data_IF_524081798755
#
_entry.id   IF_524081798755
#
_cell.length_a   1.000
_cell.length_b   1.000
_cell.length_c   1.000
_cell.angle_alpha   90.00
_cell.angle_beta   90.00
_cell.angle_gamma   90.00
#
_symmetry.space_group_name_H-M   'P 1'
#
loop_
_entity.id
_entity.type
_entity.pdbx_description
1 polymer ?
#
# COMPACT_ATOMS: atom_id res chain seq x y z
N UNK A 1 26.73 -29.31 37.69
CA UNK A 1 26.40 -29.77 36.70
C UNK A 1 26.94 -28.92 35.50
N UNK A 2 27.48 -28.48 35.63
CA UNK A 2 29.04 -28.58 34.77
C UNK A 2 28.94 -28.89 33.17
N UNK A 3 29.71 -27.92 32.44
CA UNK A 3 31.06 -27.51 32.71
C UNK A 3 31.18 -26.38 31.49
N UNK A 4 32.28 -25.40 31.61
CA UNK A 4 32.61 -24.13 31.18
C UNK A 4 33.92 -25.24 29.81
N UNK A 5 33.96 -24.50 29.10
CA UNK A 5 35.51 -23.91 28.72
C UNK A 5 35.99 -22.79 27.74
N UNK A 6 35.98 -22.21 28.12
CA UNK A 6 37.10 -20.58 27.36
C UNK A 6 38.29 -21.63 26.73
N UNK A 7 38.81 -20.85 25.64
CA UNK A 7 39.91 -20.96 25.54
C UNK A 7 40.29 -19.46 24.33
N UNK A 8 40.89 -18.68 25.33
CA UNK A 8 40.94 -16.98 24.78
C UNK A 8 42.50 -16.87 24.72
N UNK A 9 43.33 -15.89 24.75
CA UNK A 9 44.64 -14.93 25.48
C UNK A 9 45.29 -15.10 23.84
N UNK A 10 45.50 -13.33 23.02
CA UNK A 10 46.89 -13.01 23.36
C UNK A 10 47.28 -12.19 22.24
N UNK A 11 47.50 -11.18 22.12
CA UNK A 11 48.66 -9.77 21.84
C UNK A 11 49.94 -10.50 22.06
N UNK A 12 50.81 -10.13 21.37
CA UNK A 12 52.10 -9.16 22.38
C UNK A 12 52.96 -8.96 21.21
N UNK A 13 53.50 -7.87 19.45
CA UNK A 13 53.82 -6.55 20.31
C UNK A 13 55.91 -6.87 20.22
N UNK A 14 56.74 -5.87 19.80
CA UNK A 14 57.36 -5.04 19.64
C UNK A 14 58.62 -5.84 18.85
N UNK A 15 59.48 -5.41 17.94
CA UNK A 15 60.07 -4.43 17.86
C UNK A 15 61.35 -4.76 17.93
N UNK A 16 62.44 -4.17 17.13
CA UNK A 16 63.65 -4.41 17.01
C UNK A 16 64.59 -4.35 15.60
N UNK A 17 65.46 -3.38 15.89
CA UNK A 17 66.30 -2.30 14.59
C UNK A 17 67.77 -3.16 14.32
N UNK A 18 68.50 -3.48 13.42
CA UNK A 18 70.09 -3.83 13.66
C UNK A 18 70.14 -3.68 11.27
N UNK A 19 70.66 -3.29 11.03
CA UNK A 19 72.39 -2.93 10.95
C UNK A 19 72.78 -4.16 9.67
N UNK A 20 73.25 -3.85 8.64
CA UNK A 20 74.61 -3.17 8.24
C UNK A 20 75.30 -3.58 6.73
N UNK A 21 75.73 -2.48 5.94
CA UNK A 21 77.05 -2.34 5.23
C UNK A 21 77.05 -3.09 3.69
N UNK A 22 76.47 -2.21 2.85
CA UNK A 22 77.47 -1.46 1.86
C UNK A 22 78.15 -2.97 0.93
N UNK A 23 78.33 -2.89 -0.50
CA UNK A 23 79.29 -1.32 -1.54
C UNK A 23 78.88 -1.54 -2.95
N UNK A 24 79.44 -0.11 -3.24
CA UNK A 24 79.65 0.24 -4.97
C UNK A 24 79.23 -0.26 -5.83
N UNK A 25 78.57 0.44 -6.71
CA UNK A 25 79.33 1.11 -8.07
C UNK A 25 78.42 2.31 -8.91
N UNK A 26 79.44 3.69 -8.66
CA UNK A 26 78.83 4.23 -9.51
C UNK A 26 79.46 4.23 -11.26
N UNK A 27 77.93 4.68 -11.80
CA UNK A 27 78.33 5.38 -13.31
C UNK A 27 78.11 6.04 -13.42
N UNK A 28 77.69 7.43 -13.75
CA UNK A 28 77.56 8.48 -15.21
C UNK A 28 76.17 8.57 -15.07
N UNK A 29 75.40 9.98 -14.76
CA UNK A 29 74.61 11.01 -15.78
C UNK A 29 75.69 11.17 -16.79
N UNK A 30 74.42 11.95 -17.93
CA UNK A 30 74.93 12.72 -18.21
C UNK A 30 73.56 13.21 -19.11
N UNK A 31 73.48 15.10 -18.33
CA UNK A 31 72.73 15.92 -19.49
C UNK A 31 71.17 15.88 -19.25
N UNK A 32 70.80 16.93 -19.19
CA UNK A 32 69.51 17.94 -19.01
C UNK A 32 69.28 18.04 -20.41
N UNK A 33 68.49 17.41 -21.48
CA UNK A 33 67.46 17.89 -22.63
C UNK A 33 65.99 17.92 -21.84
N UNK A 34 65.72 19.00 -22.52
CA UNK A 34 64.19 19.71 -22.25
C UNK A 34 63.01 18.93 -22.86
N UNK A 35 62.19 19.08 -22.46
CA UNK A 35 60.67 18.08 -21.98
C UNK A 35 60.15 18.71 -23.29
N UNK A 36 59.05 18.02 -23.86
CA UNK A 36 57.72 18.55 -24.17
C UNK A 36 56.77 18.33 -22.87
N UNK A 37 56.08 19.73 -23.06
CA UNK A 37 54.79 19.83 -21.88
C UNK A 37 53.93 18.42 -21.82
N UNK A 38 53.90 17.91 -20.83
CA UNK A 38 52.60 16.93 -20.77
C UNK A 38 51.39 17.80 -20.94
N UNK A 39 50.96 16.88 -22.10
CA UNK A 39 49.50 17.61 -22.41
C UNK A 39 48.34 17.56 -21.34
N UNK A 40 47.75 18.62 -20.81
CA UNK A 40 47.06 18.45 -19.68
C UNK A 40 46.03 17.46 -19.98
N UNK A 41 46.00 16.67 -18.84
CA UNK A 41 44.20 15.42 -18.93
C UNK A 41 43.52 16.36 -18.65
N UNK A 42 43.18 16.68 -19.81
CA UNK A 42 41.33 17.42 -19.15
C UNK A 42 40.92 16.60 -18.28
N UNK A 43 40.52 17.44 -17.39
CA UNK A 43 39.85 16.80 -16.23
C UNK A 43 38.64 16.26 -16.87
N UNK A 44 37.87 15.08 -17.06
CA UNK A 44 36.70 14.78 -17.43
C UNK A 44 35.87 15.40 -16.55
N UNK A 45 34.87 16.31 -17.76
CA UNK A 45 34.26 17.26 -17.33
C UNK A 45 32.89 15.80 -16.01
N UNK A 46 33.12 15.66 -14.73
CA UNK A 46 32.03 15.12 -14.40
C UNK A 46 30.47 15.64 -14.72
N UNK A 47 29.97 16.55 -15.06
CA UNK A 47 28.97 16.68 -15.21
C UNK A 47 27.91 15.88 -15.85
N UNK A 48 28.13 15.82 -17.16
CA UNK A 48 27.19 14.57 -17.55
C UNK A 48 27.12 13.46 -17.68
N UNK A 49 28.26 12.86 -16.44
CA UNK A 49 27.69 12.02 -15.74
C UNK A 49 27.08 12.33 -14.11
N UNK A 50 26.42 13.37 -13.19
CA UNK A 50 26.16 13.91 -12.93
C UNK A 50 24.74 14.55 -13.23
N UNK A 51 24.52 14.91 -14.53
CA UNK A 51 23.18 15.03 -15.03
C UNK A 51 22.65 13.52 -15.45
N UNK A 52 23.29 12.58 -15.94
CA UNK A 52 22.99 11.54 -16.21
C UNK A 52 22.38 10.45 -15.09
N UNK A 53 22.92 10.73 -14.27
CA UNK A 53 22.66 9.77 -12.42
C UNK A 53 21.14 10.83 -12.24
N UNK A 54 21.35 11.58 -11.89
CA UNK A 54 19.85 12.86 -11.34
C UNK A 54 18.74 12.30 -12.49
N UNK A 55 19.22 12.38 -13.46
CA UNK A 55 17.39 11.88 -14.69
C UNK A 55 17.53 10.60 -14.01
N UNK A 56 18.41 9.45 -13.93
CA UNK A 56 17.88 8.44 -13.97
C UNK A 56 17.51 8.36 -12.57
N UNK A 57 17.59 8.92 -11.26
CA UNK A 57 17.01 9.04 -10.10
C UNK A 57 15.77 9.53 -10.16
N UNK A 58 15.60 10.54 -10.81
CA UNK A 58 14.11 11.51 -11.22
C UNK A 58 13.34 10.79 -11.77
N UNK A 59 13.67 9.27 -12.83
CA UNK A 59 12.65 8.90 -13.57
C UNK A 59 12.36 7.89 -12.46
N UNK A 60 13.27 7.07 -11.15
CA UNK A 60 13.01 6.16 -10.51
C UNK A 60 12.19 6.09 -9.43
N UNK A 61 12.53 8.06 -8.96
CA UNK A 61 11.41 8.33 -8.40
C UNK A 61 9.86 8.16 -8.68
N UNK A 62 9.70 9.21 -9.79
CA UNK A 62 8.58 9.44 -10.37
C UNK A 62 7.53 7.91 -10.99
N UNK A 63 8.40 6.85 -11.15
CA UNK A 63 7.86 5.42 -11.11
C UNK A 63 7.80 4.74 -9.87
N UNK A 64 8.45 5.21 -8.96
CA UNK A 64 8.49 4.67 -7.56
C UNK A 64 7.22 5.14 -7.01
N UNK A 65 7.26 6.62 -7.17
CA UNK A 65 5.70 7.67 -6.42
C UNK A 65 4.74 7.04 -7.43
N UNK A 66 4.19 6.70 -8.57
CA UNK A 66 3.40 6.94 -9.19
C UNK A 66 2.58 5.06 -8.93
N UNK A 67 3.30 4.09 -8.21
CA UNK A 67 3.26 3.26 -7.89
C UNK A 67 2.77 3.10 -6.80
N UNK A 68 3.02 3.68 -5.70
CA UNK A 68 3.08 3.79 -4.54
C UNK A 68 1.84 5.04 -4.25
N UNK A 69 1.35 5.66 -5.62
CA UNK A 69 0.16 6.49 -4.62
C UNK A 69 -1.60 6.21 -4.96
N UNK A 70 -1.07 4.54 -6.12
CA UNK A 70 -2.20 3.46 -6.25
C UNK A 70 -2.59 2.99 -4.84
N UNK A 71 -1.55 2.77 -3.93
CA UNK A 71 -1.50 1.73 -2.82
C UNK A 71 -2.43 2.65 -1.22
N UNK A 72 -2.92 1.82 -0.62
CA UNK A 72 -3.85 2.27 0.67
C UNK A 72 -2.45 3.00 1.43
N UNK A 73 -1.46 2.31 1.59
CA UNK A 73 -0.36 3.23 2.19
C UNK A 73 -0.18 4.72 2.27
N UNK A 74 -0.74 5.23 0.79
CA UNK A 74 -0.27 6.26 0.14
C UNK A 74 -1.84 7.58 0.81
N UNK A 75 -3.16 6.64 0.74
CA UNK A 75 -4.01 7.43 1.29
C UNK A 75 -3.92 7.74 3.32
N UNK A 76 -3.03 6.80 3.80
CA UNK A 76 -3.10 6.99 5.16
C UNK A 76 -1.41 7.92 5.52
N UNK A 77 -0.79 8.46 4.57
CA UNK A 77 0.39 9.06 4.41
C UNK A 77 0.35 10.03 3.92
N UNK A 78 -0.43 10.90 3.50
CA UNK A 78 -0.62 11.48 2.48
C UNK A 78 -2.09 12.41 3.23
N UNK A 79 -3.33 11.68 3.39
CA UNK A 79 -4.55 12.07 3.71
C UNK A 79 -4.96 11.57 4.90
N UNK A 80 -4.12 11.47 5.82
CA UNK A 80 -3.53 11.42 6.96
C UNK A 80 -5.17 12.35 7.61
N UNK A 81 -6.01 11.94 9.05
CA UNK A 81 -7.19 12.17 9.61
C UNK A 81 -8.25 11.43 8.90
N UNK A 82 -8.74 12.13 7.68
CA UNK A 82 -9.89 11.57 7.19
C UNK A 82 -9.62 10.23 6.64
N UNK A 83 -8.73 9.84 6.48
CA UNK A 83 -8.46 8.28 5.70
C UNK A 83 -8.19 6.84 6.86
N UNK A 84 -7.55 7.32 7.83
CA UNK A 84 -6.76 6.73 8.87
C UNK A 84 -7.47 5.34 9.44
N UNK A 85 -8.46 5.82 9.70
CA UNK A 85 -9.91 4.30 9.93
C UNK A 85 -10.08 3.87 9.07
N UNK A 86 -10.40 4.30 7.81
CA UNK A 86 -10.36 3.28 6.59
C UNK A 86 -9.24 2.32 6.68
N UNK A 87 -8.19 3.06 6.44
CA UNK A 87 -7.10 2.31 6.00
C UNK A 87 -6.58 0.99 6.93
N UNK A 88 -7.24 1.45 7.93
CA UNK A 88 -6.72 0.38 9.68
C UNK A 88 -7.84 -0.90 9.40
N UNK A 89 -8.76 -0.29 9.26
CA UNK A 89 -10.43 -1.30 8.55
C UNK A 89 -9.96 -2.05 7.72
N UNK A 90 -9.75 -1.29 6.63
CA UNK A 90 -9.08 -2.42 5.07
C UNK A 90 -7.78 -3.25 5.13
N UNK A 91 -6.90 -2.87 6.20
CA UNK A 91 -6.02 -4.05 6.52
C UNK A 91 -6.71 -4.87 7.82
N UNK A 92 -7.32 -4.54 8.76
CA UNK A 92 -7.19 -5.44 9.88
C UNK A 92 -8.69 -5.68 10.48
N UNK A 93 -10.04 -5.49 9.82
CA UNK A 93 -11.18 -5.68 10.69
C UNK A 93 -11.43 -6.80 9.29
N UNK A 94 -11.56 -7.68 9.66
CA UNK A 94 -12.50 -8.87 8.90
C UNK A 94 -13.73 -9.24 8.81
N UNK A 95 -14.51 -8.10 9.52
CA UNK A 95 -16.01 -8.25 9.73
C UNK A 95 -16.11 -6.88 8.14
N UNK A 96 -15.19 -6.32 7.66
CA UNK A 96 -15.30 -5.54 6.55
C UNK A 96 -15.45 -5.89 5.36
N UNK A 97 -16.69 -5.64 4.41
CA UNK A 97 -16.12 -5.69 2.90
C UNK A 97 -14.82 -5.30 2.31
N UNK A 98 -14.24 -4.49 2.73
CA UNK A 98 -12.98 -3.79 2.46
C UNK A 98 -12.17 -4.64 2.63
N UNK A 99 -11.78 -5.14 3.68
CA UNK A 99 -10.96 -6.31 4.28
C UNK A 99 -10.95 -7.83 3.42
N UNK A 100 -12.08 -8.16 3.13
CA UNK A 100 -12.41 -8.97 2.54
C UNK A 100 -11.52 -8.99 0.93
N UNK A 101 -11.84 -7.73 0.20
CA UNK A 101 -11.43 -7.25 -1.15
C UNK A 101 -9.75 -6.72 -0.67
N UNK A 102 -9.02 -6.57 0.11
CA UNK A 102 -7.56 -6.60 0.41
C UNK A 102 -7.20 -7.97 0.59
N UNK A 103 -7.98 -8.56 0.85
CA UNK A 103 -7.28 -10.30 0.65
C UNK A 103 -6.94 -10.62 -0.24
N UNK A 104 -7.86 -10.36 -1.11
CA UNK A 104 -7.82 -10.18 -2.93
C UNK A 104 -6.70 -9.03 -3.41
N UNK A 105 -6.14 -8.68 -2.78
CA UNK A 105 -5.40 -7.65 -3.63
C UNK A 105 -5.93 -7.10 -4.11
N UNK A 106 -7.21 -6.03 -4.10
CA UNK A 106 -8.06 -4.84 -4.50
C UNK A 106 -7.76 -3.91 -3.79
N UNK A 107 -7.05 -2.88 -4.30
CA UNK A 107 -6.84 -1.21 -3.72
C UNK A 107 -8.04 -0.99 -3.65
N UNK A 108 -7.68 0.21 -2.66
CA UNK A 108 -9.22 1.22 -2.57
C UNK A 108 -9.46 2.02 -4.06
N UNK A 109 -8.24 2.46 -5.24
CA UNK A 109 -8.87 2.95 -5.92
C UNK A 109 -9.23 2.09 -7.30
N UNK A 110 -9.36 1.28 -6.65
CA UNK A 110 -10.63 0.05 -7.86
C UNK A 110 -11.80 0.09 -7.27
N UNK A 111 -12.36 0.60 -6.32
CA UNK A 111 -13.50 0.70 -6.07
C UNK A 111 -13.83 2.54 -5.95
N UNK A 112 -12.87 3.26 -5.28
CA UNK A 112 -13.20 4.54 -5.51
C UNK A 112 -12.27 5.15 -6.60
N UNK A 113 -13.14 5.31 -7.79
CA UNK A 113 -12.74 5.96 -9.16
C UNK A 113 -11.75 7.12 -8.95
N UNK A 114 -10.47 7.44 -8.88
CA UNK A 114 -10.08 9.04 -8.10
C UNK A 114 -10.38 9.94 -9.48
N UNK A 115 -11.87 10.58 -9.77
CA UNK A 115 -11.88 11.29 -10.76
C UNK A 115 -11.18 12.71 -10.69
N UNK A 116 -10.56 13.21 -11.64
CA UNK A 116 -9.52 14.28 -11.64
C UNK A 116 -10.34 15.75 -11.15
N UNK A 117 -11.28 16.11 -11.98
CA UNK A 117 -12.23 17.03 -11.00
C UNK A 117 -12.74 17.04 -9.32
N UNK A 118 -12.79 15.63 -8.82
CA UNK A 118 -13.65 15.60 -7.42
C UNK A 118 -11.92 15.68 -6.95
N UNK A 119 -10.94 15.10 -7.68
CA UNK A 119 -9.57 14.95 -6.25
C UNK A 119 -9.33 16.58 -6.46
N UNK A 120 -9.36 17.30 -7.17
CA UNK A 120 -9.06 18.93 -6.89
C UNK A 120 -9.52 19.61 -5.64
N UNK A 121 -11.25 18.92 -5.90
CA UNK A 121 -11.84 19.97 -4.76
C UNK A 121 -11.76 18.66 -3.19
N UNK A 122 -11.32 18.11 -2.89
CA UNK A 122 -10.80 16.61 -1.96
C UNK A 122 -9.33 17.14 -1.47
N UNK A 123 -8.15 17.64 -2.73
CA UNK A 123 -6.99 18.29 -2.32
C UNK A 123 -7.50 19.59 -1.36
N UNK A 124 -8.40 20.51 -1.64
CA UNK A 124 -9.02 21.72 -1.35
C UNK A 124 -9.21 21.59 0.57
N UNK A 125 -10.35 20.77 0.04
CA UNK A 125 -10.84 20.41 1.65
C UNK A 125 -9.87 20.16 2.60
N UNK A 126 -8.85 19.03 2.23
CA UNK A 126 -8.17 18.48 2.96
C UNK A 126 -6.97 19.73 3.34
N UNK A 127 -6.51 19.92 2.57
CA UNK A 127 -5.45 21.90 3.02
C UNK A 127 -6.59 22.18 4.16
N UNK A 128 -7.82 22.96 3.79
CA UNK A 128 -8.60 23.49 4.47
C UNK A 128 -9.02 22.93 6.15
N UNK A 129 -8.89 21.56 5.93
CA UNK A 129 -9.54 20.90 7.16
C UNK A 129 -10.98 20.73 7.07
N UNK A 130 -11.36 21.37 5.81
CA UNK A 130 -13.07 21.25 5.58
C UNK A 130 -13.69 19.65 5.34
N UNK A 131 -13.35 18.92 6.53
CA UNK A 131 -14.21 17.51 6.67
C UNK A 131 -14.50 17.36 8.07
N UNK A 132 -15.99 16.31 8.11
CA UNK A 132 -16.40 16.24 9.00
C UNK A 132 -16.17 14.43 9.66
N UNK A 133 -15.76 14.40 10.82
CA UNK A 133 -15.26 12.92 11.32
C UNK A 133 -16.48 12.56 12.22
N UNK A 134 -16.87 11.37 12.33
CA UNK A 134 -18.04 10.88 13.60
C UNK A 134 -16.73 10.18 14.54
N UNK A 135 -17.58 9.95 15.72
CA UNK A 135 -16.21 9.35 17.02
C UNK A 135 -15.46 8.30 16.51
N UNK A 136 -15.69 7.45 15.61
CA UNK A 136 -14.89 6.59 14.92
C UNK A 136 -13.66 6.94 14.03
N UNK A 137 -13.63 7.97 13.09
CA UNK A 137 -13.02 8.82 12.59
C UNK A 137 -13.65 8.53 11.22
N UNK A 138 -14.32 7.95 11.30
CA UNK A 138 -14.98 8.11 9.78
C UNK A 138 -15.87 9.54 9.23
N UNK A 139 -15.76 9.52 7.95
CA UNK A 139 -16.37 10.77 7.14
C UNK A 139 -18.00 10.81 7.54
N UNK A 140 -18.38 12.26 8.04
CA UNK A 140 -19.95 12.24 8.30
C UNK A 140 -20.62 12.27 6.87
N UNK A 141 -19.56 12.11 5.72
CA UNK A 141 -20.59 12.49 4.62
C UNK A 141 -20.03 11.45 3.75
N UNK A 142 -20.18 10.42 3.07
CA UNK A 142 -20.24 9.75 2.09
C UNK A 142 -20.32 10.02 0.50
N UNK A 143 -19.43 10.17 -0.17
CA UNK A 143 -19.75 10.12 -1.53
C UNK A 143 -20.04 9.59 -2.57
N UNK A 144 -19.65 8.46 -2.14
CA UNK A 144 -19.73 7.11 -2.89
C UNK A 144 -20.83 5.94 -2.85
N UNK A 145 -21.78 5.63 -3.88
CA UNK A 145 -22.37 4.37 -3.55
C UNK A 145 -21.96 3.35 -4.33
N UNK A 146 -21.69 1.98 -3.31
CA UNK A 146 -21.59 0.97 -4.05
C UNK A 146 -22.83 0.42 -4.65
N UNK A 147 -22.98 0.71 -5.95
CA UNK A 147 -24.36 0.27 -6.68
C UNK A 147 -23.18 -0.91 -7.78
N UNK A 148 -24.24 -1.56 -8.26
CA UNK A 148 -23.97 -2.48 -9.29
C UNK A 148 -22.76 -2.07 -10.24
N UNK A 149 -22.75 -0.55 -10.51
CA UNK A 149 -21.72 -0.55 -11.53
C UNK A 149 -20.41 -0.90 -10.30
N UNK A 150 -19.85 0.06 -9.99
CA UNK A 150 -18.78 -0.53 -8.67
C UNK A 150 -18.37 -1.93 -8.59
N UNK A 151 -19.33 -3.08 -8.67
CA UNK A 151 -19.47 -4.09 -8.15
C UNK A 151 -19.48 -5.13 -8.87
N UNK A 152 -20.10 -4.91 -10.31
CA UNK A 152 -20.51 -6.41 -11.47
C UNK A 152 -19.81 -5.75 -12.80
N UNK A 153 -18.61 -5.23 -12.41
CA UNK A 153 -17.78 -4.33 -13.63
C UNK A 153 -17.04 -6.05 -14.03
N UNK A 154 -16.51 -5.45 -15.02
CA UNK A 154 -15.67 -7.22 -15.88
C UNK A 154 -14.59 -7.34 -14.73
N UNK A 155 -13.91 -8.76 -14.81
CA UNK A 155 -13.61 -9.12 -13.86
C UNK A 155 -13.71 -9.31 -11.90
N UNK A 156 -14.60 -8.63 -11.56
CA UNK A 156 -15.05 -8.79 -10.80
C UNK A 156 -16.12 -9.94 -10.50
N UNK A 157 -17.46 -8.84 -10.29
CA UNK A 157 -18.75 -9.97 -9.87
C UNK A 157 -19.23 -10.10 -10.90
N UNK A 158 -19.81 -11.40 -11.51
CA UNK A 158 -20.86 -11.77 -12.51
C UNK A 158 -22.36 -11.67 -11.54
N UNK A 159 -23.26 -10.44 -11.79
CA UNK A 159 -24.36 -11.15 -11.13
C UNK A 159 -25.08 -11.94 -11.04
N UNK A 160 -25.09 -12.54 -12.58
CA UNK A 160 -26.19 -13.98 -12.87
C UNK A 160 -25.47 -14.81 -11.85
N UNK A 161 -24.02 -15.12 -11.74
CA UNK A 161 -22.97 -16.55 -10.91
C UNK A 161 -23.43 -15.94 -9.54
N UNK A 162 -24.17 -14.72 -9.01
CA UNK A 162 -23.88 -14.23 -8.00
C UNK A 162 -25.34 -15.10 -7.49
N UNK A 163 -25.65 -14.79 -8.19
CA UNK A 163 -27.57 -15.43 -8.20
C UNK A 163 -27.34 -16.54 -7.89
N UNK A 164 -26.95 -17.39 -8.77
CA UNK A 164 -26.74 -18.99 -9.21
C UNK A 164 -26.17 -19.59 -8.05
N UNK A 165 -25.35 -19.23 -7.50
CA UNK A 165 -24.00 -18.98 -5.81
C UNK A 165 -25.30 -19.11 -4.54
N UNK A 166 -25.83 -17.97 -4.59
CA UNK A 166 -26.54 -17.81 -3.49
C UNK A 166 -28.17 -18.42 -3.56
N UNK A 167 -28.27 -19.48 -4.48
CA UNK A 167 -29.88 -20.37 -4.70
C UNK A 167 -30.21 -21.07 -3.02
N UNK A 168 -31.31 -21.09 -2.89
CA UNK A 168 -31.70 -21.80 -1.81
C UNK A 168 -30.72 -21.39 -0.47
N UNK A 169 -30.63 -19.99 -0.13
CA UNK A 169 -29.99 -19.33 0.99
C UNK A 169 -30.56 -19.89 2.53
N UNK A 170 -29.60 -19.76 3.37
CA UNK A 170 -30.17 -20.84 4.39
C UNK A 170 -30.33 -22.48 4.47
N UNK A 171 -30.50 -22.76 3.03
CA UNK A 171 -31.05 -23.96 2.63
C UNK A 171 -32.57 -24.13 2.85
N UNK A 172 -33.00 -23.00 2.40
CA UNK A 172 -34.53 -22.73 2.25
C UNK A 172 -34.78 -22.80 0.81
N UNK A 173 -35.98 -23.70 0.16
CA UNK A 173 -35.54 -23.36 -1.53
C UNK A 173 -36.77 -22.11 -2.20
N UNK A 174 -36.16 -21.55 -2.54
CA UNK A 174 -36.18 -20.26 -3.84
C UNK A 174 -35.86 -19.18 -3.21
N UNK A 175 -35.37 -19.13 -1.58
CA UNK A 175 -34.91 -17.69 -0.76
C UNK A 175 -33.84 -17.77 -1.90
N UNK A 176 -33.32 -16.27 -2.15
CA UNK A 176 -31.99 -15.99 -2.80
C UNK A 176 -31.97 -14.20 -2.37
N UNK A 177 -30.55 -13.81 -1.44
CA UNK A 177 -30.59 -12.68 -1.07
C UNK A 177 -30.61 -11.53 -2.31
N UNK A 178 -29.57 -12.57 -3.77
CA UNK A 178 -30.16 -11.53 -4.65
C UNK A 178 -30.92 -11.61 -5.91
N UNK A 179 -31.83 -12.56 -5.26
CA UNK A 179 -33.00 -12.42 -5.91
C UNK A 179 -34.25 -12.33 -5.50
N UNK A 180 -34.36 -10.76 -4.85
CA UNK A 180 -35.44 -10.65 -3.86
C UNK A 180 -37.38 -9.82 -4.57
N UNK A 181 -38.06 -9.96 -3.68
CA UNK A 181 -39.54 -9.43 -4.65
C UNK A 181 -39.03 -7.63 -4.14
N UNK A 182 -37.86 -7.28 -3.89
CA UNK A 182 -37.74 -5.86 -3.67
C UNK A 182 -37.06 -5.20 -5.42
N UNK A 183 -36.36 -6.34 -6.55
CA UNK A 183 -35.77 -6.31 -7.17
C UNK A 183 -34.92 -5.22 -7.19
N UNK A 184 -34.40 -4.42 -8.46
CA UNK A 184 -33.54 -3.47 -8.46
C UNK A 184 -33.71 -2.24 -7.38
N UNK A 185 -34.42 -2.38 -6.85
CA UNK A 185 -34.62 -0.89 -5.95
C UNK A 185 -33.48 -1.09 -4.87
N UNK A 186 -32.47 -1.85 -4.61
CA UNK A 186 -31.68 -2.58 -3.55
C UNK A 186 -30.16 -2.71 -4.28
N UNK A 187 -29.35 -1.67 -4.12
CA UNK A 187 -27.83 -2.02 -4.38
C UNK A 187 -27.53 -3.04 -3.32
N UNK A 188 -26.24 -2.94 -3.57
CA UNK A 188 -25.10 -4.18 -3.30
C UNK A 188 -24.83 -3.26 -1.59
N UNK A 189 -24.99 -1.78 -1.27
CA UNK A 189 -24.63 -1.19 -0.24
C UNK A 189 -25.64 -1.75 0.78
N UNK A 190 -26.79 -1.69 0.24
CA UNK A 190 -27.73 -1.60 1.78
C UNK A 190 -27.57 -2.86 2.27
N UNK A 191 -26.67 -4.26 1.72
CA UNK A 191 -26.28 -5.36 2.78
C UNK A 191 -24.67 -5.48 2.72
N UNK A 192 -23.99 -5.09 2.05
CA UNK A 192 -22.89 -5.07 1.87
C UNK A 192 -22.20 -3.52 2.39
N UNK A 193 -22.08 -3.82 3.24
CA UNK A 193 -20.84 -2.86 4.50
C UNK A 193 -19.25 -2.67 3.86
N UNK A 194 -19.46 -1.94 3.13
CA UNK A 194 -17.64 -1.56 2.54
C UNK A 194 -16.57 -1.38 3.50
N UNK A 195 -17.12 -0.37 4.31
CA UNK A 195 -16.35 0.21 5.42
C UNK A 195 -16.93 0.38 6.97
N UNK A 196 -17.88 -0.67 6.69
CA UNK A 196 -19.09 -0.77 7.72
C UNK A 196 -19.49 -2.34 8.16
N UNK A 197 -20.05 -2.81 9.19
CA UNK A 197 -20.31 -4.07 9.27
C UNK A 197 -21.58 -4.48 8.33
N UNK A 198 -21.38 -5.14 7.64
CA UNK A 198 -22.40 -5.90 6.88
C UNK A 198 -23.83 -6.06 7.85
N UNK A 199 -24.62 -5.91 6.72
CA UNK A 199 -26.13 -6.28 7.68
C UNK A 199 -26.93 -7.07 6.67
N UNK A 200 -27.45 -8.18 7.44
CA UNK A 200 -29.06 -8.85 6.41
C UNK A 200 -29.92 -7.80 6.26
N UNK A 201 -30.02 -6.79 5.42
CA UNK A 201 -31.43 -6.36 4.88
C UNK A 201 -32.34 -7.10 5.31
N UNK A 202 -32.92 -8.34 4.75
CA UNK A 202 -34.38 -8.99 4.71
C UNK A 202 -34.72 -9.05 6.06
N UNK A 203 -33.61 -9.25 7.07
CA UNK A 203 -34.50 -10.39 8.09
C UNK A 203 -35.04 -8.78 9.08
N UNK A 204 -35.28 -7.17 8.38
CA UNK A 204 -35.84 -6.62 9.34
C UNK A 204 -36.85 -6.69 9.19
N UNK A 205 -38.47 -7.98 7.95
CA UNK A 205 -39.20 -8.01 7.81
C UNK A 205 -39.01 -9.89 7.88
N UNK A 206 -38.19 -10.52 8.10
CA UNK A 206 -37.57 -12.06 7.85
C UNK A 206 -36.38 -12.60 8.41
N UNK A 207 -36.50 -14.05 8.85
CA UNK A 207 -35.77 -14.80 9.66
C UNK A 207 -34.92 -15.34 9.18
N UNK A 208 -33.78 -15.01 7.83
CA UNK A 208 -33.10 -15.83 7.14
C UNK A 208 -32.01 -16.25 7.58
N UNK A 209 -31.40 -17.24 7.22
CA UNK A 209 -29.70 -17.22 7.87
C UNK A 209 -28.63 -16.21 7.63
N UNK A 210 -27.92 -15.44 8.88
CA UNK A 210 -27.10 -14.24 8.24
C UNK A 210 -25.77 -14.84 8.70
N UNK A 211 -25.26 -14.37 7.23
CA UNK A 211 -23.36 -14.70 7.50
C UNK A 211 -22.58 -14.42 9.15
N UNK A 212 -21.44 -15.25 9.44
CA UNK A 212 -21.35 -14.53 10.35
C UNK A 212 -20.22 -13.37 10.42
N UNK A 213 -21.01 -12.90 11.63
CA UNK A 213 -20.02 -11.24 11.44
C UNK A 213 -20.99 -10.22 10.91
N UNK A 214 -22.36 -10.34 10.27
CA UNK A 214 -23.07 -9.71 10.06
C UNK A 214 -24.21 -8.93 11.04
N UNK A 215 -24.82 -7.62 10.58
CA UNK A 215 -25.44 -7.89 11.68
C UNK A 215 -26.71 -8.27 11.49
N UNK A 216 -27.45 -8.68 12.39
CA UNK A 216 -29.24 -9.41 12.08
C UNK A 216 -30.36 -8.71 12.49
N UNK A 217 -31.14 -7.52 11.74
CA UNK A 217 -31.93 -7.07 12.33
C UNK A 217 -32.93 -7.72 13.18
N UNK A 218 -33.44 -8.66 12.52
CA UNK A 218 -34.48 -9.37 13.91
C UNK A 218 -34.12 -10.21 14.67
N UNK A 219 -32.98 -10.22 15.23
CA UNK A 219 -32.24 -10.18 16.38
C UNK A 219 -31.79 -9.08 17.20
N UNK A 220 -32.12 -8.17 16.71
CA UNK A 220 -31.86 -6.74 17.46
C UNK A 220 -30.60 -5.96 17.59
N UNK A 221 -30.05 -6.53 15.87
CA UNK A 221 -28.83 -5.80 15.41
C UNK A 221 -29.64 -4.45 14.31
N UNK A 222 -28.68 -3.70 14.95
CA UNK A 222 -29.33 -1.88 14.28
C UNK A 222 -28.11 -1.33 13.08
N UNK A 223 -28.34 -1.62 11.80
CA UNK A 223 -27.62 -1.12 10.67
C UNK A 223 -26.95 0.40 11.38
#
# INVERSE_FOLDING_TARGET
MDEMREKDVREDRFGGAGQSAQETAQKSAPAAAHAPAGAPKRRAKRWPLVVSVVAIVLVAAGAGFWVWHEQPSFCNAICHDPMDAYVEGYFNDATLMANAHEREDVSCLQCHEAKIDEQVTEALSWVRGDFATDETGHLTTQGVTADSKMCATEGCHNFDEVIAMTDNWGGEEGVNPHRSHQGIAIDCSNCHGGHTTSYMYCNACHDYETPDGWLNPSKGGRA
#
